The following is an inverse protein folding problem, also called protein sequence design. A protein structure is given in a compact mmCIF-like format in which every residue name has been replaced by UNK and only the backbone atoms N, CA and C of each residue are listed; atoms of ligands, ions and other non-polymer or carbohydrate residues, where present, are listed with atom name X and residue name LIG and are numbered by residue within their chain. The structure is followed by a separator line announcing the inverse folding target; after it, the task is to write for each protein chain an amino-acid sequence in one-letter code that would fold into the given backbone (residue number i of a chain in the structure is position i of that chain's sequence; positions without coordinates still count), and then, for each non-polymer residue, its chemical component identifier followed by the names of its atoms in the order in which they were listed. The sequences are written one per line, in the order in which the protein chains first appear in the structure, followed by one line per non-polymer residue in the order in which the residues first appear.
data_IF_189485379718
#
_entry.id   IF_189485379718
#
_cell.length_a   1.000
_cell.length_b   1.000
_cell.length_c   1.000
_cell.angle_alpha   90.00
_cell.angle_beta   90.00
_cell.angle_gamma   90.00
#
_symmetry.space_group_name_H-M   'P 1'
#
loop_
_entity.id
_entity.type
_entity.pdbx_description
1 polymer ?
#
# COMPACT_ATOMS: atom_id res chain seq x y z
N UNK A 1 11.67 -16.20 5.00
CA UNK A 1 12.04 -14.56 5.52
C UNK A 1 13.26 -14.55 5.26
N UNK A 2 14.09 -15.67 5.20
CA UNK A 2 15.64 -15.27 4.92
C UNK A 2 15.83 -14.47 3.50
N UNK A 3 14.97 -14.74 2.39
CA UNK A 3 15.18 -13.99 0.91
C UNK A 3 14.49 -12.80 1.53
N UNK A 4 13.47 -12.78 1.51
CA UNK A 4 12.94 -10.93 2.42
C UNK A 4 14.13 -10.01 2.95
N UNK A 5 14.62 -10.48 4.00
CA UNK A 5 15.80 -9.80 4.69
C UNK A 5 17.03 -9.90 3.89
N UNK A 6 17.44 -10.53 2.71
CA UNK A 6 19.04 -10.52 2.02
C UNK A 6 18.57 -9.62 1.15
N UNK A 7 17.37 -9.41 0.83
CA UNK A 7 17.03 -8.24 -0.05
C UNK A 7 16.99 -6.94 0.72
N UNK A 8 16.14 -6.98 1.39
CA UNK A 8 16.53 -5.58 1.85
C UNK A 8 18.09 -5.31 2.49
N UNK A 9 18.64 -6.28 3.17
CA UNK A 9 20.07 -5.86 3.35
C UNK A 9 21.00 -5.52 2.23
N UNK A 10 20.28 -5.99 0.86
CA UNK A 10 21.24 -5.42 -0.23
C UNK A 10 20.53 -3.75 -0.81
N UNK A 11 19.48 -3.92 -0.63
CA UNK A 11 18.43 -2.71 -0.74
C UNK A 11 19.14 -1.59 -0.04
N UNK A 12 19.63 -1.95 0.98
CA UNK A 12 20.41 -0.46 2.08
C UNK A 12 21.84 -0.52 1.60
N UNK A 13 22.55 -1.49 0.99
CA UNK A 13 23.91 -0.78 0.57
C UNK A 13 24.35 -0.30 -0.88
N UNK A 14 22.62 -0.44 -1.99
CA UNK A 14 22.80 -0.16 -3.16
C UNK A 14 21.44 1.40 -3.05
N UNK A 15 22.19 1.95 -2.81
CA UNK A 15 21.46 3.90 -2.50
C UNK A 15 21.69 4.16 -3.72
N UNK A 16 20.06 5.10 -4.28
CA UNK A 16 19.94 5.36 -5.67
C UNK A 16 19.61 6.75 -5.26
N UNK A 17 20.26 8.00 -5.89
CA UNK A 17 20.32 9.25 -6.05
C UNK A 17 18.87 10.22 -5.27
N UNK A 18 18.69 10.78 -4.96
CA UNK A 18 17.64 11.62 -4.28
C UNK A 18 16.45 12.58 -5.32
N UNK A 19 15.33 11.78 -4.73
CA UNK A 19 14.19 12.60 -4.86
C UNK A 19 13.84 13.74 -4.47
N UNK A 20 14.80 14.67 -5.42
CA UNK A 20 14.34 16.09 -5.03
C UNK A 20 12.70 16.64 -5.23
N UNK A 21 12.44 17.78 -4.36
CA UNK A 21 11.03 18.48 -3.98
C UNK A 21 9.75 18.55 -4.99
N UNK A 22 9.46 17.19 -5.75
CA UNK A 22 9.00 17.44 -6.79
C UNK A 22 7.18 17.92 -5.96
N UNK A 23 6.91 17.17 -4.53
CA UNK A 23 5.99 18.16 -3.77
C UNK A 23 5.56 19.32 -3.89
N UNK A 24 6.55 20.25 -3.82
CA UNK A 24 6.61 21.74 -3.79
C UNK A 24 6.50 22.41 -4.85
N UNK A 25 6.06 21.54 -6.16
CA UNK A 25 6.13 22.16 -7.29
C UNK A 25 4.35 21.63 -7.93
N UNK A 26 4.03 20.40 -7.07
CA UNK A 26 2.64 20.13 -7.31
C UNK A 26 1.25 21.04 -7.12
N UNK A 27 0.53 21.03 -7.45
CA UNK A 27 -0.58 22.06 -7.24
C UNK A 27 -1.56 21.18 -5.65
N UNK A 28 -2.33 22.15 -5.51
CA UNK A 28 -3.35 21.26 -4.50
C UNK A 28 -4.07 20.34 -5.14
N UNK A 29 -4.14 18.85 -5.26
CA UNK A 29 -4.65 17.60 -5.27
C UNK A 29 -4.39 17.60 -6.95
N UNK A 30 -3.46 17.72 -7.32
CA UNK A 30 -3.23 17.28 -9.16
C UNK A 30 -3.36 16.32 -9.08
N UNK A 31 -4.12 15.22 -10.46
CA UNK A 31 -4.26 13.88 -10.55
C UNK A 31 -2.99 13.32 -11.30
N UNK A 32 -2.11 14.04 -12.01
CA UNK A 32 -1.15 13.65 -12.82
C UNK A 32 -1.41 13.49 -14.18
N UNK A 33 -2.30 13.32 -14.68
CA UNK A 33 -2.81 13.47 -15.88
C UNK A 33 -2.33 13.90 -17.39
N UNK A 34 -1.92 15.19 -17.14
CA UNK A 34 -1.44 16.37 -18.19
C UNK A 34 -0.04 15.24 -18.21
N UNK A 35 0.30 15.28 -19.20
CA UNK A 35 1.42 14.92 -19.80
C UNK A 35 2.67 15.72 -20.46
N UNK A 36 1.84 16.86 -20.71
CA UNK A 36 2.97 18.16 -20.91
C UNK A 36 3.52 18.33 -19.55
N UNK A 37 2.65 18.44 -18.68
CA UNK A 37 2.87 18.93 -17.13
C UNK A 37 3.64 18.27 -16.57
N UNK A 38 3.85 16.82 -16.88
CA UNK A 38 4.30 15.70 -15.95
C UNK A 38 5.77 15.74 -16.58
N UNK A 39 6.11 16.01 -17.64
CA UNK A 39 7.21 16.04 -18.95
C UNK A 39 8.52 16.95 -18.40
N UNK A 40 7.47 18.56 -18.17
CA UNK A 40 7.87 19.50 -17.70
C UNK A 40 8.70 19.66 -16.43
N UNK A 41 7.54 18.31 -14.93
CA UNK A 41 8.39 17.41 -13.78
C UNK A 41 9.42 17.45 -14.03
N UNK A 42 9.31 15.83 -14.54
CA UNK A 42 10.56 15.78 -15.43
C UNK A 42 12.11 16.13 -15.32
N UNK A 43 11.69 17.30 -16.20
CA UNK A 43 12.85 17.70 -16.80
C UNK A 43 13.18 18.94 -15.61
N UNK A 44 12.34 19.29 -14.89
CA UNK A 44 12.63 20.03 -13.89
C UNK A 44 13.40 19.35 -12.41
N UNK A 45 12.95 18.40 -12.61
CA UNK A 45 13.12 16.97 -11.02
C UNK A 45 13.95 16.16 -12.02
N UNK A 46 15.09 15.97 -12.61
CA UNK A 46 15.72 15.05 -13.39
C UNK A 46 15.93 14.03 -12.48
N UNK A 47 15.71 12.69 -13.17
CA UNK A 47 15.64 11.43 -11.92
C UNK A 47 17.29 10.68 -11.95
N UNK A 48 18.00 10.60 -10.74
CA UNK A 48 19.03 10.12 -10.87
C UNK A 48 19.28 8.63 -11.33
N UNK A 49 18.32 8.17 -12.12
CA UNK A 49 18.38 7.03 -12.83
C UNK A 49 18.84 6.89 -13.93
N UNK A 50 19.81 6.49 -14.06
CA UNK A 50 20.74 6.52 -16.01
C UNK A 50 19.79 5.71 -16.65
N UNK A 51 19.45 5.89 -17.64
CA UNK A 51 18.81 5.13 -18.50
C UNK A 51 19.61 4.34 -19.39
N UNK A 52 19.28 3.33 -19.74
CA UNK A 52 19.68 2.62 -20.81
C UNK A 52 19.76 2.74 -22.24
N UNK A 53 20.66 3.15 -22.98
CA UNK A 53 20.37 3.27 -24.34
C UNK A 53 18.65 2.44 -25.28
N UNK A 54 17.93 3.42 -25.24
CA UNK A 54 16.73 3.48 -25.87
C UNK A 54 15.42 2.82 -24.89
N UNK A 55 15.76 2.67 -23.68
CA UNK A 55 14.97 2.27 -22.82
C UNK A 55 14.88 3.26 -21.73
N UNK A 56 13.47 3.29 -21.07
CA UNK A 56 13.72 4.25 -19.52
C UNK A 56 14.48 3.95 -18.62
N UNK A 57 14.68 4.46 -18.02
CA UNK A 57 15.69 4.24 -16.68
C UNK A 57 14.94 2.73 -16.18
N UNK A 58 15.74 1.85 -15.97
CA UNK A 58 15.47 0.66 -14.80
C UNK A 58 15.68 0.21 -13.67
N UNK A 59 15.29 0.41 -13.08
CA UNK A 59 15.34 -0.42 -11.21
C UNK A 59 15.57 -1.74 -11.31
N UNK A 60 16.86 -2.99 -11.69
CA UNK A 60 16.75 -4.05 -11.74
C UNK A 60 17.45 -4.61 -10.37
N UNK A 61 17.83 -4.46 -9.57
CA UNK A 61 18.33 -4.46 -8.65
C UNK A 61 17.65 -4.19 -7.05
N UNK A 62 18.00 -4.51 -6.10
CA UNK A 62 17.40 -4.37 -4.73
C UNK A 62 17.42 -2.66 -4.52
N UNK A 63 17.30 -1.95 -4.04
CA UNK A 63 17.52 -0.67 -3.96
C UNK A 63 16.66 0.42 -3.15
N UNK A 64 17.20 1.38 -2.60
CA UNK A 64 16.57 2.09 -1.71
C UNK A 64 16.84 3.56 -2.33
N UNK A 65 15.57 4.58 -2.66
CA UNK A 65 15.38 5.81 -3.76
C UNK A 65 15.42 6.19 -2.00
N UNK A 66 15.98 7.55 -1.97
CA UNK A 66 16.44 8.33 -0.83
C UNK A 66 15.77 9.72 -1.28
N UNK A 67 14.43 10.80 -0.33
CA UNK A 67 14.27 11.84 -0.86
C UNK A 67 14.69 12.89 0.25
N UNK A 68 14.39 14.33 0.48
CA UNK A 68 14.76 15.32 1.24
C UNK A 68 15.61 14.31 2.57
N UNK A 69 16.84 14.74 3.25
CA UNK A 69 17.07 14.96 4.55
C UNK A 69 17.60 13.18 4.50
N UNK A 70 17.80 12.57 3.43
CA UNK A 70 18.25 10.87 3.54
C UNK A 70 16.73 10.26 3.81
N UNK A 71 15.61 10.80 3.91
CA UNK A 71 14.10 9.95 4.25
C UNK A 71 14.43 9.08 3.49
N UNK A 72 14.16 7.37 3.19
CA UNK A 72 13.37 6.81 2.54
C UNK A 72 11.93 6.99 2.02
N UNK A 73 12.34 6.90 0.31
CA UNK A 73 10.58 7.28 0.08
C UNK A 73 10.33 6.26 -0.55
N UNK A 74 11.49 5.44 -1.10
CA UNK A 74 10.95 4.11 -2.03
C UNK A 74 12.21 2.80 -1.76
N UNK A 75 11.02 1.71 -1.18
CA UNK A 75 12.05 0.57 -1.27
C UNK A 75 11.38 -0.10 -2.36
N UNK A 76 13.06 -0.89 -3.45
CA UNK A 76 12.50 -1.47 -4.42
C UNK A 76 13.65 -2.60 -4.78
N UNK A 77 12.32 -3.94 -4.33
CA UNK A 77 13.00 -4.88 -3.93
C UNK A 77 12.31 -6.30 -4.62
N UNK A 78 12.94 -6.53 -5.71
CA UNK A 78 12.83 -7.28 -6.48
C UNK A 78 12.86 -9.16 -6.47
N UNK A 79 12.29 -9.43 -6.67
CA UNK A 79 12.05 -10.77 -6.21
C UNK A 79 12.71 -11.01 -4.67
N UNK A 80 11.77 -10.67 -3.89
CA UNK A 80 12.19 -10.43 -2.48
C UNK A 80 10.88 -11.77 -1.62
N UNK A 81 9.70 -12.27 -2.60
CA UNK A 81 9.25 -13.49 -2.14
C UNK A 81 9.74 -14.42 -2.54
N UNK A 82 9.73 -15.32 -1.50
CA UNK A 82 10.34 -17.12 -1.83
C UNK A 82 9.34 -17.46 -2.90
N UNK A 83 9.61 -18.49 -3.79
CA UNK A 83 8.96 -19.01 -4.76
C UNK A 83 7.41 -19.71 -4.05
N UNK A 84 7.86 -20.33 -3.04
CA UNK A 84 6.59 -21.29 -2.73
C UNK A 84 5.42 -20.22 -1.47
N UNK A 85 5.89 -18.83 -1.28
CA UNK A 85 5.05 -17.85 -1.05
C UNK A 85 4.34 -17.27 -2.18
N UNK A 86 5.50 -17.07 -3.54
CA UNK A 86 4.15 -16.16 -4.38
C UNK A 86 3.24 -17.13 -4.89
N UNK A 87 3.51 -19.17 -5.20
CA UNK A 87 2.88 -19.77 -5.32
C UNK A 87 1.35 -19.86 -4.34
N UNK A 88 2.03 -19.77 -3.54
CA UNK A 88 0.58 -19.13 -1.84
C UNK A 88 -0.17 -18.03 -1.91
N UNK A 89 0.22 -17.24 -2.52
CA UNK A 89 -0.48 -16.12 -3.22
C UNK A 89 -1.43 -16.01 -4.15
N UNK A 90 -0.55 -17.28 -5.10
CA UNK A 90 -1.41 -17.21 -6.34
C UNK A 90 -2.52 -18.50 -6.19
N UNK A 91 -2.34 -19.36 -5.18
CA UNK A 91 -3.33 -20.17 -5.10
C UNK A 91 -4.29 -19.91 -4.46
N UNK A 92 -4.09 -18.53 -3.46
CA UNK A 92 -5.12 -17.83 -2.79
C UNK A 92 -6.41 -17.33 -3.49
N UNK A 93 -5.57 -16.93 -4.93
CA UNK A 93 -7.33 -16.15 -5.78
C UNK A 93 -8.01 -17.02 -6.31
N UNK A 94 -7.91 -18.73 -6.00
CA UNK A 94 -9.04 -19.50 -6.59
C UNK A 94 -10.55 -19.45 -6.05
N UNK A 95 -10.77 -18.95 -5.35
CA UNK A 95 -12.51 -18.56 -4.46
C UNK A 95 -12.65 -17.26 -4.45
N UNK A 96 -11.79 -16.01 -5.91
CA UNK A 96 -11.74 -14.71 -6.10
C UNK A 96 -12.35 -14.21 -7.85
N UNK A 97 -12.38 -14.92 -8.17
CA UNK A 97 -12.87 -15.27 -9.96
C UNK A 97 -14.28 -14.48 -10.14
N UNK A 98 -15.02 -14.99 -9.59
CA UNK A 98 -16.55 -14.32 -9.75
C UNK A 98 -16.32 -12.54 -9.04
N UNK A 99 -16.11 -13.08 -8.03
CA UNK A 99 -15.62 -11.30 -7.05
C UNK A 99 -15.15 -10.39 -7.90
N UNK A 100 -13.60 -10.92 -8.53
CA UNK A 100 -13.25 -9.83 -9.77
C UNK A 100 -13.70 -9.42 -10.68
N UNK A 101 -14.97 -10.22 -11.35
CA UNK A 101 -15.35 -10.12 -12.37
C UNK A 101 -16.37 -8.72 -12.12
N UNK A 102 -17.17 -9.16 -11.07
CA UNK A 102 -18.35 -8.50 -10.45
C UNK A 102 -17.82 -6.87 -9.99
N UNK A 103 -16.50 -6.61 -9.92
CA UNK A 103 -15.67 -5.26 -9.56
C UNK A 103 -15.64 -4.54 -10.68
N UNK A 104 -16.02 -4.85 -12.12
CA UNK A 104 -15.42 -4.49 -13.20
C UNK A 104 -16.97 -3.41 -13.33
N UNK A 105 -17.37 -2.58 -13.12
CA UNK A 105 -18.98 -1.91 -13.21
C UNK A 105 -18.54 -0.59 -13.36
N UNK A 106 -17.11 0.11 -14.31
CA UNK A 106 -17.25 1.54 -14.60
C UNK A 106 -17.59 2.52 -14.20
N UNK A 107 -17.59 2.65 -12.43
CA UNK A 107 -17.55 3.90 -11.83
C UNK A 107 -16.53 4.79 -11.77
N UNK A 108 -15.17 4.92 -12.00
CA UNK A 108 -14.14 5.44 -11.97
C UNK A 108 -12.94 3.93 -12.88
N UNK A 109 -12.05 5.50 -13.08
CA UNK A 109 -11.00 4.36 -14.22
C UNK A 109 -10.41 2.98 -13.10
N UNK A 110 -10.69 2.91 -11.65
CA UNK A 110 -9.86 1.72 -11.48
C UNK A 110 -10.92 0.48 -11.77
N UNK A 111 -12.30 0.42 -11.96
CA UNK A 111 -13.40 -0.32 -12.38
C UNK A 111 -13.95 -0.12 -14.13
N UNK A 112 -13.29 0.76 -14.48
CA UNK A 112 -13.61 0.47 -16.20
C UNK A 112 -13.24 -0.40 -16.97
N UNK A 113 -13.96 -1.05 -17.44
CA UNK A 113 -13.80 -2.29 -18.53
C UNK A 113 -12.96 -1.84 -19.39
N UNK A 114 -12.62 -0.36 -19.88
CA UNK A 114 -11.85 -0.27 -20.81
C UNK A 114 -10.44 -0.34 -20.61
N UNK A 115 -10.02 -0.32 -18.97
CA UNK A 115 -8.74 -0.50 -18.60
C UNK A 115 -8.63 -2.05 -17.99
N UNK A 116 -9.49 -3.02 -18.66
CA UNK A 116 -9.16 -4.58 -18.46
C UNK A 116 -8.83 -5.58 -19.48
N UNK A 117 -7.81 -6.17 -19.53
CA UNK A 117 -7.52 -7.51 -20.55
C UNK A 117 -8.95 -8.42 -20.50
N UNK A 118 -9.47 -8.30 -21.74
CA UNK A 118 -10.98 -9.45 -22.35
C UNK A 118 -10.28 -11.15 -21.38
N UNK A 119 -9.52 -11.46 -22.26
CA UNK A 119 -8.85 -12.81 -22.02
C UNK A 119 -8.52 -13.53 -20.45
N UNK A 120 -8.64 -12.63 -19.88
CA UNK A 120 -8.08 -12.56 -18.65
C UNK A 120 -8.49 -12.31 -17.65
N UNK A 121 -8.07 -13.31 -16.05
CA UNK A 121 -8.64 -12.52 -14.76
C UNK A 121 -8.50 -11.03 -14.30
N UNK A 122 -9.93 -10.96 -14.43
CA UNK A 122 -9.63 -8.99 -14.27
C UNK A 122 -11.05 -9.18 -13.33
N UNK A 123 -10.24 -7.86 -12.89
CA UNK A 123 -10.75 -7.21 -11.84
C UNK A 123 -9.97 -6.24 -10.81
N UNK A 124 -10.70 -5.35 -9.71
CA UNK A 124 -10.01 -5.10 -8.50
C UNK A 124 -10.66 -5.23 -6.90
N UNK A 125 -10.12 -5.36 -6.46
CA UNK A 125 -10.82 -5.90 -5.19
C UNK A 125 -10.40 -5.06 -4.36
N UNK A 126 -10.76 -4.45 -2.83
CA UNK A 126 -9.85 -3.59 -1.67
C UNK A 126 -10.45 -4.44 -0.68
N UNK A 127 -9.66 -5.53 0.32
CA UNK A 127 -9.66 -5.95 1.54
C UNK A 127 -9.20 -5.05 2.59
N UNK A 128 -9.92 -4.73 3.48
CA UNK A 128 -9.53 -3.93 5.17
C UNK A 128 -10.74 -4.15 5.63
N UNK A 129 -10.09 -4.31 7.00
CA UNK A 129 -10.87 -4.34 7.89
C UNK A 129 -11.02 -3.05 8.73
N UNK A 130 -10.50 -2.34 8.40
CA UNK A 130 -11.32 -0.71 8.16
C UNK A 130 -11.84 0.45 7.54
N UNK A 131 -12.58 -0.22 6.27
CA UNK A 131 -13.13 1.08 5.55
C UNK A 131 -13.33 1.89 5.66
N UNK A 132 -14.32 2.37 6.99
CA UNK A 132 -14.82 3.66 6.78
C UNK A 132 -14.22 5.11 7.23
N UNK A 133 -12.89 4.38 7.68
CA UNK A 133 -11.73 4.99 8.33
C UNK A 133 -10.77 5.90 7.35
N UNK A 134 -10.60 5.01 6.11
CA UNK A 134 -10.13 5.59 4.84
C UNK A 134 -10.64 6.69 4.39
N UNK A 135 -10.61 7.46 4.57
CA UNK A 135 -11.13 8.31 3.25
C UNK A 135 -12.52 9.71 3.79
N UNK A 136 -12.52 9.36 4.98
CA UNK A 136 -14.14 10.14 5.57
C UNK A 136 -13.35 10.69 7.03
N UNK A 137 -14.08 12.20 7.29
CA UNK A 137 -13.53 12.83 7.96
C UNK A 137 -14.74 12.79 9.38
N UNK A 138 -15.66 12.61 9.49
CA UNK A 138 -16.44 12.61 10.24
C UNK A 138 -16.67 11.87 11.16
N UNK A 139 -16.70 12.44 12.41
CA UNK A 139 -16.62 11.90 13.68
C UNK A 139 -17.95 10.75 14.16
N UNK A 140 -18.67 10.63 13.06
CA UNK A 140 -19.56 9.25 13.15
C UNK A 140 -19.20 8.08 12.66
N UNK A 141 -18.40 7.83 12.17
CA UNK A 141 -18.48 6.54 11.35
C UNK A 141 -17.73 5.45 12.17
N UNK A 142 -18.34 4.45 12.07
CA UNK A 142 -18.05 3.31 12.79
C UNK A 142 -17.20 2.76 12.54
N UNK A 143 -16.18 1.81 12.24
CA UNK A 143 -15.29 0.82 11.52
C UNK A 143 -16.63 -0.18 11.67
N UNK A 144 -15.87 -0.62 10.20
CA UNK A 144 -16.58 -1.62 9.11
C UNK A 144 -15.36 -2.46 8.42
N UNK A 145 -15.83 -3.47 8.26
CA UNK A 145 -14.55 -4.41 6.99
C UNK A 145 -15.63 -3.92 5.79
N UNK A 146 -14.46 -4.11 4.99
CA UNK A 146 -14.20 -4.12 2.92
C UNK A 146 -16.03 -4.71 3.01
N UNK A 147 -15.84 -4.45 1.72
CA UNK A 147 -17.58 -5.51 1.28
C UNK A 147 -16.56 -6.70 0.62
N UNK A 148 -15.77 -6.39 -0.23
CA UNK A 148 -15.04 -7.95 0.17
C UNK A 148 -14.45 -8.85 0.60
N UNK A 149 -14.13 -8.45 2.31
CA UNK A 149 -13.85 -9.26 3.19
C UNK A 149 -15.28 -9.85 4.01
N UNK A 150 -16.24 -9.13 3.68
CA UNK A 150 -17.39 -9.16 4.31
C UNK A 150 -17.92 -11.05 3.67
N UNK A 151 -17.23 -11.08 2.55
CA UNK A 151 -17.91 -12.51 1.53
C UNK A 151 -16.92 -13.97 2.04
N UNK A 152 -18.18 -14.72 2.16
CA UNK A 152 -17.00 -16.16 2.33
C UNK A 152 -15.48 -16.18 1.55
N UNK A 153 -15.75 -15.72 0.36
CA UNK A 153 -14.67 -15.93 -0.67
C UNK A 153 -13.79 -15.12 -0.35
N UNK A 154 -13.70 -14.12 0.53
CA UNK A 154 -12.96 -12.59 0.67
C UNK A 154 -12.54 -13.27 2.18
N UNK A 155 -13.08 -14.22 2.91
CA UNK A 155 -12.78 -14.55 4.74
C UNK A 155 -11.54 -15.62 4.60
N UNK A 156 -12.30 -16.58 3.29
CA UNK A 156 -10.99 -17.90 2.74
C UNK A 156 -9.52 -17.05 2.08
N UNK A 157 -9.84 -16.02 1.24
CA UNK A 157 -8.72 -15.62 0.90
C UNK A 157 -7.87 -14.98 1.86
N UNK A 158 -8.25 -13.91 2.71
CA UNK A 158 -7.66 -13.78 3.85
C UNK A 158 -7.16 -14.44 4.75
N UNK A 159 -7.39 -15.75 5.32
CA UNK A 159 -6.72 -16.44 5.75
C UNK A 159 -5.95 -17.36 4.68
N UNK A 160 -6.00 -17.40 3.48
CA UNK A 160 -5.08 -18.25 3.01
C UNK A 160 -3.86 -17.17 2.66
N UNK A 161 -4.05 -16.00 2.67
CA UNK A 161 -3.13 -14.85 2.52
C UNK A 161 -2.54 -14.58 3.82
N UNK A 162 -2.81 -15.30 4.98
CA UNK A 162 -1.88 -15.37 6.63
C UNK A 162 -0.81 -15.16 6.39
N UNK A 163 0.09 -15.73 5.76
CA UNK A 163 1.65 -15.96 5.74
C UNK A 163 2.46 -14.99 5.03
N UNK A 164 2.02 -15.33 3.68
CA UNK A 164 2.34 -14.03 2.59
C UNK A 164 2.20 -12.49 3.87
N UNK A 165 1.01 -11.96 4.05
CA UNK A 165 0.72 -10.98 4.63
C UNK A 165 1.86 -10.54 5.57
N UNK A 166 1.67 -11.79 6.59
CA UNK A 166 2.59 -11.73 7.99
C UNK A 166 4.55 -11.65 7.50
N UNK A 167 4.62 -12.42 6.20
CA UNK A 167 5.96 -11.95 5.51
C UNK A 167 6.45 -10.30 5.42
N UNK A 168 5.47 -9.75 5.00
CA UNK A 168 5.01 -8.21 4.20
C UNK A 168 4.84 -7.15 5.29
N UNK A 169 4.47 -7.51 6.60
CA UNK A 169 4.31 -7.05 7.61
C UNK A 169 5.71 -7.23 8.76
N UNK A 170 6.72 -8.17 8.66
CA UNK A 170 7.74 -8.51 9.27
C UNK A 170 8.47 -7.28 8.24
N UNK A 171 8.85 -7.18 6.82
CA UNK A 171 9.16 -6.11 6.44
C UNK A 171 9.37 -4.51 6.83
N UNK A 172 7.79 -4.54 6.84
CA UNK A 172 7.66 -3.12 7.21
C UNK A 172 8.18 -3.00 8.95
N UNK A 173 8.36 -3.92 9.78
CA UNK A 173 8.78 -3.33 10.91
C UNK A 173 10.57 -3.58 11.02
N UNK A 174 11.36 -3.88 9.99
CA UNK A 174 12.66 -3.20 9.69
C UNK A 174 12.70 -2.29 8.82
N UNK A 175 12.03 -2.01 7.92
CA UNK A 175 11.51 -0.58 7.09
C UNK A 175 11.66 0.70 7.73
N UNK A 176 10.59 0.52 8.59
CA UNK A 176 9.89 1.69 9.38
C UNK A 176 8.97 1.36 10.82
N UNK A 177 9.78 1.19 11.18
CA UNK A 177 9.45 0.01 12.73
C UNK A 177 8.64 1.42 13.46
N UNK A 178 8.95 2.31 13.95
CA UNK A 178 7.97 3.60 14.47
C UNK A 178 6.32 3.31 13.36
N UNK A 179 6.17 3.23 12.18
CA UNK A 179 5.41 3.26 11.57
C UNK A 179 4.54 2.21 11.59
N UNK A 180 5.55 0.86 11.82
CA UNK A 180 4.81 -0.56 12.23
C UNK A 180 4.29 -0.61 13.73
N UNK A 181 5.24 -0.10 14.43
CA UNK A 181 4.40 0.13 15.64
C UNK A 181 3.10 0.66 16.54
N UNK A 182 3.18 1.74 15.38
CA UNK A 182 1.91 2.83 15.37
C UNK A 182 0.70 1.90 14.26
N UNK A 183 1.13 1.52 13.45
CA UNK A 183 -0.12 0.46 12.93
C UNK A 183 -0.35 -0.98 13.80
N UNK A 184 0.53 -1.36 14.52
CA UNK A 184 0.10 -2.77 15.20
C UNK A 184 -0.66 -1.93 16.70
N UNK A 185 -0.13 -0.88 16.94
CA UNK A 185 -1.65 -0.09 18.07
C UNK A 185 -2.65 0.15 17.69
N UNK A 186 -2.79 0.01 16.68
CA UNK A 186 -4.00 0.75 16.15
C UNK A 186 -4.77 -0.88 15.47
N UNK A 187 -4.11 -1.98 14.76
CA UNK A 187 -5.05 -2.94 14.75
C UNK A 187 -5.05 -4.05 16.02
N UNK A 188 -4.78 -3.85 17.40
CA UNK A 188 -4.39 -3.96 18.46
C UNK A 188 -5.91 -3.33 19.69
N UNK A 189 -5.97 -2.05 19.31
CA UNK A 189 -7.39 -1.08 19.29
C UNK A 189 -8.48 -1.84 18.77
N UNK A 190 -8.65 -2.06 17.47
CA UNK A 190 -9.70 -2.39 16.43
C UNK A 190 -10.15 -3.37 16.59
N UNK A 191 -8.88 -4.71 17.34
CA UNK A 191 -9.89 -5.90 17.63
C UNK A 191 -10.40 -5.81 19.06
N UNK A 192 -9.60 -5.08 20.15
CA UNK A 192 -10.52 -4.88 21.22
C UNK A 192 -11.78 -4.33 21.04
N UNK A 193 -12.09 -3.06 20.42
CA UNK A 193 -13.35 -3.04 19.54
C UNK A 193 -14.24 -3.74 19.20
N UNK A 194 -13.65 -4.68 18.14
CA UNK A 194 -14.50 -5.63 17.58
C UNK A 194 -15.14 -6.85 18.49
N UNK A 195 -14.12 -6.98 19.04
CA UNK A 195 -14.09 -8.21 19.87
C UNK A 195 -15.93 -8.17 20.92
N UNK A 196 -16.09 -6.56 21.33
CA UNK A 196 -17.50 -6.15 21.86
C UNK A 196 -18.23 -5.62 21.02
N UNK A 197 -18.31 -5.65 19.81
CA UNK A 197 -18.81 -4.74 19.03
C UNK A 197 -19.18 -5.34 17.24
N UNK A 198 -18.42 -6.17 17.14
CA UNK A 198 -18.59 -6.80 15.58
C UNK A 198 -17.65 -7.91 15.71
N UNK A 199 -18.83 -8.86 15.26
CA UNK A 199 -18.61 -10.43 15.69
C UNK A 199 -17.60 -10.91 14.43
N UNK A 200 -18.05 -10.08 12.99
CA UNK A 200 -17.34 -10.42 11.39
C UNK A 200 -16.61 -10.03 11.52
N UNK A 201 -16.20 -8.86 11.98
CA UNK A 201 -15.02 -7.60 11.77
C UNK A 201 -13.96 -8.87 12.76
N UNK A 202 -14.33 -9.02 13.83
CA UNK A 202 -13.73 -10.30 14.78
C UNK A 202 -12.99 -11.25 14.36
N UNK A 203 -13.67 -11.86 13.03
CA UNK A 203 -13.29 -13.35 13.05
C UNK A 203 -12.09 -12.63 12.07
N UNK A 204 -12.64 -11.48 11.08
CA UNK A 204 -11.94 -11.06 9.68
C UNK A 204 -10.24 -10.76 10.44
N UNK A 205 -10.32 -10.27 11.74
CA UNK A 205 -9.43 -9.83 12.31
C UNK A 205 -8.28 -10.39 12.71
N UNK A 206 -9.18 -12.13 12.88
CA UNK A 206 -7.98 -13.34 13.59
C UNK A 206 -7.38 -13.92 12.44
N UNK A 207 -7.60 -13.97 11.12
CA UNK A 207 -7.41 -14.18 9.84
C UNK A 207 -6.02 -12.35 9.12
N UNK A 208 -6.55 -11.21 9.90
CA UNK A 208 -5.70 -10.36 9.28
C UNK A 208 -4.38 -10.36 9.97
N UNK A 209 -3.26 -11.09 9.21
CA UNK A 209 -2.30 -11.17 9.75
C UNK A 209 -1.08 -10.14 9.34
N UNK A 210 -1.73 -9.04 9.15
CA UNK A 210 -0.52 -7.90 9.15
C UNK A 210 -1.04 -6.60 9.44
N UNK A 211 0.02 -5.28 9.70
CA UNK A 211 -0.44 -4.39 10.39
C UNK A 211 -0.91 -3.27 8.63
N UNK A 212 -0.73 -3.91 7.38
CA UNK A 212 -1.74 -3.08 6.85
C UNK A 212 -3.06 -2.61 6.77
N UNK A 213 -3.79 -1.76 6.63
CA UNK A 213 -5.06 -1.47 7.00
C UNK A 213 -6.16 -1.93 5.79
N UNK A 214 -4.92 -1.79 4.51
CA UNK A 214 -5.48 -2.06 3.30
C UNK A 214 -4.91 -3.27 2.34
N UNK A 215 -5.48 -4.36 2.06
CA UNK A 215 -4.81 -4.73 0.87
C UNK A 215 -5.72 -4.76 -0.65
N UNK A 216 -5.34 -4.06 -1.93
CA UNK A 216 -6.17 -3.49 -3.02
C UNK A 216 -5.26 -4.97 -3.79
N UNK A 217 -6.36 -5.93 -4.54
CA UNK A 217 -5.83 -6.73 -5.32
C UNK A 217 -6.49 -6.51 -6.76
N UNK A 218 -5.34 -5.92 -7.82
CA UNK A 218 -5.83 -5.60 -9.09
C UNK A 218 -4.95 -6.53 -9.78
N UNK A 219 -6.09 -6.86 -11.00
CA UNK A 219 -5.58 -8.59 -12.03
C UNK A 219 -6.07 -7.77 -13.23
N UNK A 220 -5.11 -7.75 -14.05
CA UNK A 220 -5.26 -7.22 -15.77
C UNK A 220 -5.64 -6.39 -15.99
N UNK A 221 -5.51 -5.07 -15.43
CA UNK A 221 -5.80 -3.54 -14.96
C UNK A 221 -4.38 -2.88 -15.96
N UNK A 222 -4.71 -1.87 -16.51
CA UNK A 222 -4.17 -1.08 -16.93
C UNK A 222 -3.98 0.15 -16.15
N UNK A 223 -3.15 0.80 -15.38
CA UNK A 223 -3.26 1.87 -15.00
C UNK A 223 -3.00 2.82 -15.30
N UNK A 224 -3.48 4.05 -15.73
CA UNK A 224 -3.61 4.96 -16.42
C UNK A 224 -2.46 5.84 -15.17
N UNK A 225 -2.00 7.09 -16.27
CA UNK A 225 -0.90 8.06 -15.45
C UNK A 225 -1.98 8.61 -14.52
N UNK A 226 -1.48 8.61 -13.06
CA UNK A 226 -2.14 9.31 -12.19
C UNK A 226 -1.34 9.54 -11.37
N UNK A 227 -1.38 10.75 -10.45
CA UNK A 227 -1.15 10.50 -8.72
C UNK A 227 -2.03 10.30 -7.75
N UNK A 228 -1.43 9.83 -6.46
CA UNK A 228 -2.47 10.00 -5.53
C UNK A 228 -2.56 10.98 -4.28
N UNK A 229 -3.48 11.81 -4.39
CA UNK A 229 -3.24 13.27 -3.69
C UNK A 229 -3.86 13.19 -2.46
N UNK A 230 -3.72 12.20 -1.70
CA UNK A 230 -4.18 11.67 -0.58
C UNK A 230 -3.02 11.35 -0.26
N UNK A 231 -1.91 11.09 -0.44
CA UNK A 231 -0.39 10.67 0.11
C UNK A 231 0.21 11.61 0.65
N UNK A 232 -0.12 11.66 1.94
CA UNK A 232 0.62 12.50 2.49
C UNK A 232 2.02 12.41 3.46
N UNK A 233 3.15 13.11 2.49
CA UNK A 233 4.73 12.26 2.80
C UNK A 233 4.62 13.41 4.06
N UNK A 234 4.15 12.51 5.30
CA UNK A 234 4.49 13.13 7.06
C UNK A 234 5.61 12.50 7.48
N UNK A 235 6.74 12.70 6.68
CA UNK A 235 7.95 12.57 7.32
C UNK A 235 9.56 13.49 7.89
N UNK A 236 8.56 14.90 8.48
CA UNK A 236 9.66 16.02 8.86
C UNK A 236 8.49 16.91 9.66
N UNK A 237 7.62 16.09 10.38
CA UNK A 237 7.62 17.82 11.60
C UNK A 237 7.80 17.51 13.07
N UNK A 238 8.29 18.15 13.30
CA UNK A 238 9.28 17.93 14.86
C UNK A 238 8.16 17.86 15.86
N UNK A 239 8.50 16.57 16.98
CA UNK A 239 7.88 16.60 18.31
C UNK A 239 8.91 17.51 19.37
N UNK A 240 8.62 18.88 19.10
CA UNK A 240 9.01 20.15 19.72
C UNK A 240 7.68 21.51 19.17
N UNK A 241 6.81 20.96 20.16
CA UNK A 241 6.01 21.76 21.08
C UNK A 241 5.13 20.76 22.01
N UNK A 242 5.78 20.77 22.92
CA UNK A 242 6.25 21.88 23.99
C UNK A 242 4.82 22.49 24.75
N UNK A 243 3.88 21.42 25.22
CA UNK A 243 2.67 22.22 26.09
C UNK A 243 2.63 20.87 27.07
N UNK A 244 3.25 21.87 28.44
CA UNK A 244 2.95 21.33 30.10
C UNK A 244 0.94 21.91 29.77
N UNK A 245 0.23 20.63 30.18
CA UNK A 245 -1.17 21.28 31.06
C UNK A 245 -0.87 19.68 32.42
N UNK A 246 -0.35 19.99 33.32
CA UNK A 246 -0.80 19.82 35.03
C UNK A 246 -2.14 18.76 34.95
N UNK A 247 -1.93 17.82 35.63
CA UNK A 247 -2.99 16.81 36.47
C UNK A 247 -3.44 18.09 37.12
N UNK A 248 -5.16 17.68 37.35
CA UNK A 248 -5.59 17.98 38.50
C UNK A 248 -7.01 17.13 38.24
N UNK A 249 -6.90 16.26 39.55
CA UNK A 249 -8.17 15.25 40.02
C UNK A 249 -8.94 15.06 39.03
#
# INVERSE_FOLDING_TARGET
MHQMVAKLAKAYRNQSIEFRRLAEDLGHKESGVAVDQEAAFLVKHPTGITPHEGFPPVLDKPTIILGEGDTIVLWYLPGALANNTQKQMLSSLESLPDALQKSIVGRNWRTNPDYFRPESLSGCLEFAPTIHQLGHSAWTDIPSISTALKTESGLAWASKMSYPSAILSAALSIMHPLMYNARLHGMETLSAWAAENDELMGDALADWSTVYTNISLIANQGTPFHHDPHSRSEATQGWHQGQTTTQRL
#
